data_IF_844320777758
#
_entry.id   IF_844320777758
#
_cell.length_a   1.000
_cell.length_b   1.000
_cell.length_c   1.000
_cell.angle_alpha   90.00
_cell.angle_beta   90.00
_cell.angle_gamma   90.00
#
_symmetry.space_group_name_H-M   'P 1'
#
loop_
_entity.id
_entity.type
_entity.pdbx_description
1 polymer ?
#
# COMPACT_ATOMS: atom_id res chain seq x y z
N UNK A 1 -15.99 -6.49 -21.36
CA UNK A 1 -16.31 -5.33 -20.40
C UNK A 1 -14.88 -5.63 -19.97
N UNK A 2 -13.39 -4.77 -19.95
CA UNK A 2 -12.57 -4.95 -19.27
C UNK A 2 -12.41 -3.83 -18.37
N UNK A 3 -12.35 -4.66 -17.33
CA UNK A 3 -12.84 -3.84 -15.73
C UNK A 3 -11.00 -3.45 -15.31
N UNK A 4 -10.83 -2.23 -15.43
CA UNK A 4 -9.79 -1.81 -15.78
C UNK A 4 -9.30 -1.84 -13.66
N UNK A 5 -8.92 -2.56 -13.19
CA UNK A 5 -8.85 -3.00 -11.60
C UNK A 5 -7.62 -1.53 -10.76
N UNK A 6 -8.22 -0.92 -10.95
CA UNK A 6 -7.60 0.71 -10.51
C UNK A 6 -8.24 1.20 -8.87
N UNK A 7 -7.34 1.45 -8.15
CA UNK A 7 -7.58 1.77 -6.91
C UNK A 7 -9.02 2.22 -6.56
N UNK A 8 -9.70 1.91 -5.74
CA UNK A 8 -10.94 2.56 -5.11
C UNK A 8 -10.83 3.55 -4.03
N UNK A 9 -10.30 4.81 -4.30
CA UNK A 9 -10.15 5.77 -3.13
C UNK A 9 -11.17 5.92 -2.58
N UNK A 10 -12.54 5.39 -2.46
CA UNK A 10 -13.25 5.72 -0.97
C UNK A 10 -13.56 4.21 -0.52
N UNK A 11 -13.01 3.23 -0.92
CA UNK A 11 -12.69 2.08 -0.11
C UNK A 11 -11.98 1.86 0.95
N UNK A 12 -12.32 1.24 1.92
CA UNK A 12 -11.13 0.62 3.14
C UNK A 12 -9.87 0.39 2.70
N UNK A 13 -8.97 0.66 3.02
CA UNK A 13 -7.37 1.03 3.03
C UNK A 13 -6.88 1.82 1.87
N UNK A 14 -7.95 2.60 1.61
CA UNK A 14 -7.31 3.21 0.34
C UNK A 14 -6.54 4.62 1.15
N UNK A 15 -5.45 5.13 0.24
CA UNK A 15 -4.78 6.93 -0.09
C UNK A 15 -4.74 6.99 -0.87
N UNK A 16 -5.16 8.00 -1.55
CA UNK A 16 -5.32 8.80 -2.63
C UNK A 16 -5.25 10.15 -2.06
N UNK A 17 -5.59 11.15 -3.42
CA UNK A 17 -5.48 12.75 -3.36
C UNK A 17 -4.15 13.25 -2.49
N UNK A 18 -4.57 14.29 -1.65
CA UNK A 18 -3.52 15.37 -0.64
C UNK A 18 -3.28 14.90 0.42
N UNK A 19 -2.40 13.38 0.98
CA UNK A 19 -3.37 12.11 0.91
C UNK A 19 -4.34 12.23 1.75
N UNK A 20 -5.38 11.63 1.46
CA UNK A 20 -7.02 11.41 2.14
C UNK A 20 -6.61 9.98 2.14
N UNK A 21 -7.07 9.54 3.28
CA UNK A 21 -6.90 7.88 4.01
C UNK A 21 -8.17 7.46 4.05
N UNK A 22 -8.79 5.84 3.89
CA UNK A 22 -10.20 5.55 4.37
C UNK A 22 -9.39 4.40 5.21
N UNK A 23 -9.59 4.53 6.25
CA UNK A 23 -9.14 3.24 7.66
C UNK A 23 -10.21 1.96 7.08
N UNK A 24 -9.67 1.24 8.41
CA UNK A 24 -10.51 -0.57 8.23
C UNK A 24 -12.39 0.23 8.40
N UNK A 25 -12.46 0.82 9.17
CA UNK A 25 -13.73 1.25 9.60
C UNK A 25 -14.66 2.44 8.45
N UNK A 26 -14.36 1.89 7.32
CA UNK A 26 -14.78 3.19 5.94
C UNK A 26 -14.46 4.54 6.63
N UNK A 27 -13.87 5.16 7.91
CA UNK A 27 -13.83 6.22 8.09
C UNK A 27 -13.04 7.18 7.09
N UNK A 28 -12.95 7.88 6.65
CA UNK A 28 -12.31 8.71 6.16
C UNK A 28 -11.05 9.84 7.00
N UNK A 29 -10.16 10.02 7.08
CA UNK A 29 -9.13 11.02 7.50
C UNK A 29 -8.07 11.46 6.85
N UNK A 30 -7.25 12.41 7.39
CA UNK A 30 -5.64 12.75 6.57
C UNK A 30 -4.90 12.35 7.40
N UNK A 31 -3.67 11.75 6.36
CA UNK A 31 -2.61 12.03 7.28
C UNK A 31 -1.35 13.06 6.47
N UNK A 32 -0.90 14.38 6.87
CA UNK A 32 0.01 14.86 6.34
C UNK A 32 1.01 14.78 5.72
N UNK A 33 2.48 13.70 6.89
CA UNK A 33 3.48 13.74 6.48
C UNK A 33 4.31 14.89 6.51
N UNK A 34 5.44 14.20 5.49
CA UNK A 34 5.90 15.78 5.23
C UNK A 34 7.37 15.57 3.49
N UNK A 35 6.70 16.73 3.35
CA UNK A 35 7.73 16.65 2.11
C UNK A 35 9.00 15.81 2.35
N UNK A 36 9.07 15.28 0.95
CA UNK A 36 11.21 14.64 1.21
C UNK A 36 10.97 13.79 2.20
N UNK A 37 10.22 13.15 2.85
CA UNK A 37 10.18 12.08 4.23
C UNK A 37 9.06 10.70 3.65
N UNK A 38 9.56 9.88 4.59
CA UNK A 38 9.33 8.32 4.45
C UNK A 38 8.97 7.90 5.61
N UNK A 39 7.30 7.36 5.72
CA UNK A 39 6.72 7.34 6.95
C UNK A 39 5.76 5.60 6.55
N UNK A 40 5.85 4.63 7.96
CA UNK A 40 5.15 3.55 7.50
C UNK A 40 3.72 3.64 7.85
N UNK A 41 3.18 3.50 6.92
CA UNK A 41 1.92 3.43 6.54
C UNK A 41 1.43 1.69 7.33
N UNK A 42 2.20 0.76 7.05
CA UNK A 42 1.39 -0.51 7.95
C UNK A 42 2.97 -1.10 8.33
N UNK A 43 3.12 -1.29 9.92
CA UNK A 43 4.03 -2.72 10.04
C UNK A 43 3.48 -3.19 10.78
N UNK A 44 4.08 -4.36 10.40
CA UNK A 44 3.77 -6.00 11.33
C UNK A 44 4.67 -6.82 11.02
N UNK A 45 4.79 -8.16 11.91
CA UNK A 45 5.76 -8.84 12.00
C UNK A 45 6.34 -9.12 10.69
N UNK A 46 5.40 -9.86 9.42
CA UNK A 46 5.93 -9.98 8.49
C UNK A 46 5.46 -9.26 7.26
N UNK A 47 5.06 -8.04 7.64
CA UNK A 47 4.81 -6.83 6.66
C UNK A 47 5.25 -5.36 6.91
N UNK A 48 6.04 -4.89 6.44
CA UNK A 48 5.73 -3.39 6.20
C UNK A 48 5.62 -2.48 5.17
N UNK A 49 5.25 -1.64 5.01
CA UNK A 49 4.83 -0.54 3.84
C UNK A 49 4.87 0.72 3.87
N UNK A 50 5.74 1.28 3.87
CA UNK A 50 6.22 2.72 3.94
C UNK A 50 6.28 3.20 2.63
N UNK A 51 5.90 5.12 2.66
CA UNK A 51 5.63 5.50 1.70
C UNK A 51 6.43 6.51 1.64
N UNK A 52 6.89 7.06 0.96
CA UNK A 52 7.79 8.46 0.12
C UNK A 52 6.66 9.55 -0.12
N UNK A 53 6.31 10.79 0.55
CA UNK A 53 6.24 11.67 0.33
C UNK A 53 6.14 13.19 -0.48
N UNK A 54 5.95 13.36 -1.24
CA UNK A 54 6.29 14.70 -2.06
C UNK A 54 5.30 16.12 -1.97
N UNK A 55 5.87 16.29 -1.77
CA UNK A 55 5.04 17.99 -1.57
C UNK A 55 5.34 19.49 -2.09
N UNK A 56 4.67 19.99 -1.13
CA UNK A 56 4.94 21.76 -1.56
C UNK A 56 3.89 22.77 -0.70
N UNK A 57 4.88 23.69 -0.26
CA UNK A 57 3.99 24.80 0.79
C UNK A 57 4.16 25.90 -0.31
N UNK A 58 2.73 26.56 -0.21
CA UNK A 58 2.23 27.79 -1.08
C UNK A 58 3.05 28.75 -0.13
N UNK A 59 3.00 30.30 -0.80
CA UNK A 59 3.31 30.75 0.12
C UNK A 59 1.80 31.16 0.90
N UNK A 60 2.29 31.70 2.15
CA UNK A 60 1.23 32.07 3.19
C UNK A 60 0.64 30.85 4.29
N UNK A 61 0.96 29.44 3.63
CA UNK A 61 0.66 28.31 4.10
C UNK A 61 1.72 27.69 5.55
N UNK A 62 1.11 27.21 6.26
CA UNK A 62 2.16 26.96 7.51
C UNK A 62 2.63 25.47 7.55
N UNK A 63 1.95 24.13 6.69
CA UNK A 63 2.24 23.68 6.49
C UNK A 63 1.69 22.67 4.92
N UNK A 64 2.98 21.77 4.70
CA UNK A 64 2.77 21.40 3.02
C UNK A 64 1.74 20.45 2.65
N UNK A 65 1.33 20.96 1.39
CA UNK A 65 0.29 20.06 0.54
C UNK A 65 1.64 18.92 0.83
N UNK A 66 0.69 17.69 0.33
CA UNK A 66 1.88 16.09 0.13
C UNK A 66 0.99 14.80 -0.50
N UNK A 67 1.86 14.24 -1.07
CA UNK A 67 1.33 13.16 -1.85
C UNK A 67 2.36 11.61 -1.97
N UNK A 68 1.35 11.00 -2.07
CA UNK A 68 2.26 9.56 -2.04
C UNK A 68 2.99 9.45 -3.38
N UNK A 69 4.91 9.18 -3.60
CA UNK A 69 5.50 9.53 -4.78
C UNK A 69 5.56 7.97 -4.76
N UNK A 70 6.03 7.08 -3.87
CA UNK A 70 6.65 5.70 -3.68
C UNK A 70 6.25 5.15 -2.87
N UNK A 71 5.93 3.35 -2.94
CA UNK A 71 6.11 2.68 -1.87
C UNK A 71 6.87 1.79 -1.64
N UNK A 72 7.65 1.69 -0.49
CA UNK A 72 8.77 0.30 0.09
C UNK A 72 7.61 -0.54 0.50
N UNK A 73 7.82 -1.70 0.17
CA UNK A 73 7.24 -3.06 0.96
C UNK A 73 8.60 -3.92 1.17
N UNK A 74 8.11 -4.28 2.28
CA UNK A 74 9.41 -5.14 3.44
C UNK A 74 8.30 -6.34 3.31
N UNK A 75 8.64 -7.64 3.11
CA UNK A 75 7.96 -8.77 3.88
C UNK A 75 9.35 -10.21 3.46
N UNK A 76 9.25 -11.06 4.85
CA UNK A 76 10.23 -11.94 4.53
C UNK A 76 11.48 -11.12 4.87
N UNK A 77 12.09 -11.71 4.10
CA UNK A 77 13.73 -11.09 3.95
C UNK A 77 14.04 -10.48 2.24
N UNK A 78 12.54 -9.93 2.23
CA UNK A 78 12.52 -9.24 0.89
C UNK A 78 11.84 -8.25 0.76
N UNK A 79 12.33 -7.04 -0.48
CA UNK A 79 11.75 -5.78 -0.49
C UNK A 79 11.15 -5.30 -1.79
N UNK A 80 10.36 -4.83 -2.16
CA UNK A 80 9.70 -4.59 -3.53
C UNK A 80 9.38 -2.80 -2.77
N UNK A 81 9.60 -2.16 -3.94
CA UNK A 81 9.14 -1.07 -4.07
C UNK A 81 8.80 -0.40 -5.80
N UNK A 82 8.00 0.33 -5.53
CA UNK A 82 7.02 0.95 -7.16
C UNK A 82 7.01 2.48 -6.72
N UNK A 83 7.71 3.62 -7.88
CA UNK A 83 7.49 4.56 -7.52
C UNK A 83 7.06 5.18 -9.11
N UNK A 84 6.53 6.33 -8.59
CA UNK A 84 5.59 7.30 -9.47
C UNK A 84 7.12 8.35 -10.64
N UNK A 85 7.41 8.22 -11.27
CA UNK A 85 8.33 9.08 -12.32
C UNK A 85 8.15 10.68 -12.24
N UNK A 86 8.73 11.58 -11.70
CA UNK A 86 8.16 12.88 -12.03
C UNK A 86 8.10 13.60 -13.96
N UNK A 87 7.17 14.28 -13.64
CA UNK A 87 7.18 14.58 -15.18
C UNK A 87 6.62 16.34 -14.98
N UNK A 88 7.28 17.14 -16.04
CA UNK A 88 7.14 18.53 -15.86
C UNK A 88 5.58 18.52 -16.60
N UNK A 89 5.05 17.92 -17.11
CA UNK A 89 3.78 17.90 -17.38
C UNK A 89 2.94 16.33 -17.96
N UNK A 90 2.03 16.02 -17.95
CA UNK A 90 1.25 14.66 -17.80
C UNK A 90 1.08 14.19 -19.73
N UNK A 91 1.65 12.78 -19.83
CA UNK A 91 1.25 12.21 -21.13
C UNK A 91 1.22 10.89 -20.57
N UNK A 92 -0.19 10.25 -21.12
CA UNK A 92 -1.04 8.95 -20.94
C UNK A 92 -0.10 8.27 -22.01
N UNK A 93 0.80 8.10 -22.53
CA UNK A 93 1.47 7.37 -23.28
C UNK A 93 2.99 6.80 -23.07
N UNK A 94 3.10 7.49 -21.92
CA UNK A 94 4.76 7.51 -20.75
C UNK A 94 4.16 6.56 -19.90
N UNK A 95 5.33 5.74 -20.01
CA UNK A 95 4.66 4.92 -18.28
C UNK A 95 5.79 5.77 -17.31
N UNK A 96 4.92 6.08 -16.16
CA UNK A 96 5.56 6.53 -14.97
C UNK A 96 5.59 5.33 -14.16
N UNK A 97 5.54 4.55 -14.19
CA UNK A 97 6.19 3.65 -13.02
C UNK A 97 7.65 3.26 -13.14
N UNK A 98 8.46 3.13 -11.97
CA UNK A 98 9.83 2.71 -12.01
C UNK A 98 9.43 1.24 -10.72
N UNK A 99 10.02 0.27 -11.07
CA UNK A 99 9.60 -0.82 -10.38
C UNK A 99 10.84 -1.32 -9.82
N UNK A 100 11.07 -2.03 -8.44
CA UNK A 100 12.42 -2.85 -8.31
C UNK A 100 12.75 -3.64 -7.13
N UNK A 101 12.63 -4.80 -7.42
CA UNK A 101 12.89 -5.92 -6.35
C UNK A 101 13.91 -6.32 -5.57
N UNK A 102 14.36 -6.51 -4.08
CA UNK A 102 15.61 -6.58 -3.89
C UNK A 102 16.68 -5.56 -4.24
N UNK A 103 16.51 -4.26 -4.55
CA UNK A 103 17.60 -3.44 -4.90
C UNK A 103 17.39 -3.43 -6.36
N UNK A 104 16.95 -4.53 -7.51
CA UNK A 104 17.14 -4.59 -8.90
C UNK A 104 16.19 -4.02 -9.57
N UNK A 105 16.34 -3.31 -10.79
CA UNK A 105 15.07 -2.65 -11.26
C UNK A 105 14.38 -3.79 -11.91
N UNK A 106 13.36 -3.76 -11.69
CA UNK A 106 12.73 -4.69 -12.35
C UNK A 106 11.66 -3.82 -13.84
N UNK A 107 11.62 -4.36 -14.75
CA UNK A 107 10.82 -4.60 -15.40
C UNK A 107 9.55 -5.21 -16.16
N UNK A 108 8.31 -4.80 -16.25
CA UNK A 108 6.88 -5.62 -16.90
C UNK A 108 6.87 -5.02 -17.92
N UNK A 109 6.69 -5.98 -19.49
CA UNK A 109 6.03 -5.24 -20.19
C UNK A 109 5.01 -4.47 -20.34
N UNK A 110 4.95 -3.32 -21.02
CA UNK A 110 3.77 -2.13 -21.10
C UNK A 110 2.40 -2.58 -21.73
N UNK A 111 2.10 -3.57 -21.23
CA UNK A 111 0.97 -4.29 -21.88
C UNK A 111 0.01 -5.37 -20.55
N UNK A 112 -1.67 -4.74 -20.81
CA UNK A 112 -2.61 -5.23 -19.93
C UNK A 112 -2.07 -6.81 -19.87
N UNK A 113 -2.79 -7.14 -18.51
CA UNK A 113 -2.25 -8.13 -18.11
C UNK A 113 -1.12 -9.13 -18.26
N UNK A 114 0.45 -8.15 -18.80
CA UNK A 114 1.40 -8.78 -18.23
C UNK A 114 1.88 -8.80 -16.97
N UNK A 115 2.57 -9.92 -16.33
CA UNK A 115 2.86 -10.03 -15.11
C UNK A 115 4.49 -10.76 -14.63
N UNK A 116 4.44 -10.53 -13.71
CA UNK A 116 6.13 -10.98 -13.46
C UNK A 116 5.84 -11.71 -11.80
N UNK A 117 6.09 -12.82 -11.53
CA UNK A 117 6.57 -13.27 -10.84
C UNK A 117 7.73 -14.10 -10.36
N UNK A 118 8.06 -13.41 -9.14
CA UNK A 118 9.28 -14.54 -8.17
C UNK A 118 8.98 -15.70 -7.96
N UNK A 119 9.49 -16.45 -8.30
CA UNK A 119 9.58 -18.13 -7.80
C UNK A 119 9.85 -18.68 -6.63
N UNK A 120 10.52 -17.39 -5.67
CA UNK A 120 10.77 -17.90 -4.40
C UNK A 120 9.75 -17.39 -3.28
N UNK A 121 9.55 -16.57 -3.48
CA UNK A 121 8.62 -15.56 -2.25
C UNK A 121 7.14 -15.84 -2.89
N UNK A 122 7.31 -16.11 -4.18
CA UNK A 122 5.57 -16.16 -4.63
C UNK A 122 4.95 -14.96 -4.82
N UNK A 123 5.54 -13.68 -4.88
CA UNK A 123 5.16 -12.33 -4.90
C UNK A 123 4.71 -11.83 -6.49
N UNK A 124 3.32 -11.94 -6.36
CA UNK A 124 3.28 -11.41 -8.09
C UNK A 124 3.07 -10.17 -8.55
N UNK A 125 3.32 -9.52 -9.87
CA UNK A 125 2.51 -8.16 -9.79
C UNK A 125 2.12 -8.03 -11.17
N UNK A 126 1.32 -7.62 -11.33
CA UNK A 126 0.42 -7.16 -12.62
C UNK A 126 -0.31 -6.28 -12.99
N UNK A 127 -0.02 -5.94 -14.72
CA UNK A 127 -0.40 -4.86 -14.65
C UNK A 127 -1.91 -4.81 -15.07
N UNK A 128 -2.57 -3.38 -14.79
CA UNK A 128 -4.05 -3.58 -14.89
C UNK A 128 -4.30 -2.82 -16.05
N UNK A 129 -3.42 -1.79 -16.67
CA UNK A 129 -3.35 -1.20 -17.75
C UNK A 129 -1.88 -1.37 -18.51
N UNK A 130 -1.88 -0.90 -19.96
CA UNK A 130 -0.63 -0.91 -20.48
C UNK A 130 0.46 -0.04 -19.80
N UNK A 131 0.61 0.99 -19.19
CA UNK A 131 1.16 1.91 -18.43
C UNK A 131 -0.15 2.62 -16.87
N UNK A 132 1.17 3.07 -16.51
CA UNK A 132 0.61 3.35 -14.89
C UNK A 132 -0.35 3.03 -14.30
N UNK A 133 -0.42 1.78 -13.95
CA UNK A 133 -1.90 0.97 -13.39
C UNK A 133 -0.49 -0.66 -12.84
N UNK A 134 -1.21 -0.94 -12.01
CA UNK A 134 -0.32 -2.44 -11.51
C UNK A 134 -1.44 -2.72 -10.13
N UNK A 135 -1.20 -4.32 -9.89
CA UNK A 135 -1.57 -4.76 -8.62
C UNK A 135 -0.28 -5.55 -8.51
N UNK A 136 -0.34 -5.09 -7.17
CA UNK A 136 0.92 -6.27 -6.69
C UNK A 136 0.15 -7.43 -5.43
N UNK A 137 0.32 -8.47 -5.48
CA UNK A 137 -0.24 -9.83 -4.36
C UNK A 137 1.00 -10.33 -3.71
N UNK A 138 0.62 -10.11 -2.51
CA UNK A 138 1.70 -10.35 -1.47
C UNK A 138 0.67 -11.96 -1.37
N UNK A 139 1.25 -13.27 -1.83
CA UNK A 139 0.22 -13.86 -1.25
C UNK A 139 -0.05 -14.54 0.56
N UNK A 140 -1.22 -14.51 0.68
CA UNK A 140 -2.36 -14.80 1.85
C UNK A 140 -1.91 -13.44 2.80
N UNK A 141 -1.52 -12.64 2.03
CA UNK A 141 -0.98 -11.27 3.37
C UNK A 141 -1.88 -10.36 2.68
N UNK A 142 -1.69 -9.75 1.66
CA UNK A 142 -2.46 -8.56 0.89
C UNK A 142 -2.33 -8.58 -0.61
N UNK A 143 -2.97 -7.92 -0.87
CA UNK A 143 -3.16 -7.21 -2.27
C UNK A 143 -3.23 -5.78 -2.32
N UNK A 144 -2.59 -4.94 -3.37
CA UNK A 144 -2.20 -3.46 -3.70
C UNK A 144 -2.71 -3.61 -4.68
N UNK A 145 -3.50 -2.49 -4.93
CA UNK A 145 -4.02 -1.58 -6.06
C UNK A 145 -3.10 0.06 -6.29
N UNK A 146 -2.63 0.04 -7.49
CA UNK A 146 -1.56 1.27 -7.21
C UNK A 146 -1.43 1.58 -8.91
N UNK A 147 -2.19 3.12 -9.07
CA UNK A 147 -2.12 3.56 -10.07
C UNK A 147 -1.33 4.94 -10.21
N UNK A 148 -1.04 5.66 -10.79
CA UNK A 148 -0.17 6.67 -11.50
C UNK A 148 -0.82 7.64 -11.64
N UNK A 149 -1.10 8.64 -10.97
CA UNK A 149 -1.87 10.23 -11.27
C UNK A 149 -0.97 11.45 -11.27
N UNK A 150 -1.60 12.67 -11.63
CA UNK A 150 -1.04 13.74 -11.33
C UNK A 150 -2.16 14.63 -10.76
N UNK A 151 -1.22 16.09 -10.44
CA UNK A 151 -2.41 17.03 -9.82
C UNK A 151 -2.35 17.80 -10.92
N UNK A 152 -4.05 18.11 -11.86
CA UNK A 152 -4.38 18.60 -12.47
C UNK A 152 -4.17 20.15 -12.45
N UNK A 153 -4.40 21.36 -13.59
CA UNK A 153 -4.43 22.40 -13.09
C UNK A 153 -5.54 22.94 -12.76
N UNK A 154 -6.39 22.05 -12.78
CA UNK A 154 -8.28 22.83 -12.29
C UNK A 154 -8.26 21.94 -10.96
N UNK A 155 -7.66 20.98 -10.41
CA UNK A 155 -7.45 20.68 -9.12
C UNK A 155 -6.50 21.72 -8.29
N UNK A 156 -5.30 21.64 -8.78
CA UNK A 156 -4.30 23.06 -8.40
C UNK A 156 -5.44 24.69 -8.18
N UNK A 157 -6.25 24.85 -8.92
CA UNK A 157 -6.87 26.05 -9.41
C UNK A 157 -8.18 25.55 -8.07
N UNK A 158 -8.75 24.27 -8.05
CA UNK A 158 -9.57 24.81 -6.91
C UNK A 158 -9.09 24.71 -5.17
N UNK A 159 -8.06 23.74 -5.11
CA UNK A 159 -7.67 23.70 -4.04
C UNK A 159 -6.26 24.67 -3.54
N UNK A 160 -5.94 25.85 -4.91
CA UNK A 160 -4.67 26.61 -4.77
C UNK A 160 -3.13 25.95 -4.22
N UNK A 161 -3.17 24.86 -4.95
CA UNK A 161 -1.90 24.24 -4.68
C UNK A 161 -0.96 25.09 -5.41
N UNK A 162 -0.96 26.22 -6.14
CA UNK A 162 0.00 26.53 -6.34
C UNK A 162 0.93 26.01 -7.58
N UNK A 163 0.50 24.85 -8.03
CA UNK A 163 1.88 23.68 -8.68
C UNK A 163 2.66 24.70 -9.70
N UNK A 164 3.90 24.14 -9.92
CA UNK A 164 4.58 25.03 -10.78
C UNK A 164 4.53 24.63 -11.87
N UNK A 165 4.67 25.61 -12.88
CA UNK A 165 4.79 25.33 -14.58
C UNK A 165 5.21 23.76 -14.74
N UNK A 166 6.45 23.50 -14.12
CA UNK A 166 7.53 22.61 -14.50
C UNK A 166 7.58 21.54 -14.00
N UNK A 167 6.42 20.66 -12.78
CA UNK A 167 6.35 19.46 -12.31
C UNK A 167 4.51 19.63 -12.51
N UNK A 168 4.31 18.16 -12.75
CA UNK A 168 2.86 18.64 -12.30
C UNK A 168 2.30 17.10 -11.23
N UNK A 169 3.48 16.88 -10.33
CA UNK A 169 3.24 16.13 -8.98
C UNK A 169 2.89 15.11 -9.52
N UNK A 170 3.66 14.11 -10.33
CA UNK A 170 3.06 12.69 -9.99
C UNK A 170 3.25 11.99 -9.15
N UNK A 171 2.03 11.56 -9.35
CA UNK A 171 2.40 10.57 -7.37
C UNK A 171 0.77 8.95 -7.75
N UNK A 172 1.06 8.73 -6.89
CA UNK A 172 0.34 7.11 -6.68
C UNK A 172 -0.71 7.48 -5.67
N UNK A 173 -2.13 7.00 -6.82
CA UNK A 173 -3.09 6.26 -5.48
C UNK A 173 -3.36 5.28 -5.21
N UNK A 174 -3.34 4.53 -4.19
CA UNK A 174 -3.20 3.61 -4.06
C UNK A 174 -4.56 2.86 -3.09
N UNK A 175 -4.56 1.57 -3.03
CA UNK A 175 -5.69 0.65 -2.33
C UNK A 175 -5.18 -0.65 -1.70
N UNK A 176 -5.19 -0.54 -0.61
CA UNK A 176 -4.80 -2.03 0.07
C UNK A 176 -5.71 -2.65 0.35
N UNK A 177 -5.47 -4.36 0.40
CA UNK A 177 -6.40 -5.29 0.70
C UNK A 177 -5.89 -5.76 1.81
N UNK A 178 -6.01 -6.04 2.70
CA UNK A 178 -5.10 -6.99 3.79
C UNK A 178 -5.89 -8.18 3.98
N UNK A 179 -5.03 -9.28 4.31
CA UNK A 179 -6.16 -10.87 4.44
C UNK A 179 -5.64 -11.23 5.84
N UNK A 180 -3.78 -11.12 6.40
CA UNK A 180 -3.51 -11.12 7.45
C UNK A 180 -2.58 -10.64 8.04
N UNK A 181 -3.37 -9.72 9.00
CA UNK A 181 -3.12 -8.33 9.60
C UNK A 181 -2.78 -9.41 10.99
N UNK A 182 -2.04 -9.02 12.18
CA UNK A 182 -1.92 -9.41 13.47
C UNK A 182 -2.82 -8.23 14.21
N UNK A 183 -3.45 -8.17 15.50
CA UNK A 183 -4.05 -7.38 16.15
C UNK A 183 -3.29 -6.50 16.77
N UNK A 184 -1.85 -6.64 16.93
CA UNK A 184 -0.52 -5.68 17.25
C UNK A 184 0.05 -4.60 15.60
N UNK A 185 -0.85 -4.52 14.54
CA UNK A 185 -0.37 -3.94 13.15
C UNK A 185 -0.27 -2.21 13.41
N UNK A 186 1.04 -1.90 13.48
CA UNK A 186 0.80 -0.70 13.48
C UNK A 186 1.24 -0.02 12.03
N UNK A 187 1.04 1.45 11.98
CA UNK A 187 1.65 2.44 11.17
C UNK A 187 0.38 3.95 11.16
N UNK A 188 0.21 4.46 10.03
CA UNK A 188 -0.66 5.49 10.26
C UNK A 188 -1.84 4.99 9.57
N UNK A 189 -1.47 3.31 8.83
CA UNK A 189 -3.26 3.16 8.05
C UNK A 189 -3.54 1.76 8.72
N UNK A 190 -2.50 1.38 9.19
CA UNK A 190 -2.06 0.03 10.30
C UNK A 190 -3.07 -0.11 11.27
N UNK A 191 -2.86 1.28 12.04
CA UNK A 191 -3.10 1.42 13.43
C UNK A 191 -4.98 1.33 13.47
N UNK A 192 -5.35 1.50 12.10
CA UNK A 192 -6.73 1.30 12.24
C UNK A 192 -8.01 -0.32 11.76
N UNK A 193 -6.51 -0.55 12.10
CA UNK A 193 -7.14 -2.30 11.77
C UNK A 193 -6.72 -3.51 12.89
N UNK A 194 -6.29 -2.63 14.12
CA UNK A 194 -6.20 -2.77 15.15
C UNK A 194 -7.42 -3.20 15.67
N UNK A 195 -8.01 -4.17 16.62
CA UNK A 195 -9.31 -4.62 17.27
C UNK A 195 -10.05 -3.73 18.44
N UNK A 196 -8.76 -2.93 19.13
CA UNK A 196 -9.10 -1.86 19.83
C UNK A 196 -9.20 -0.14 19.39
N UNK A 197 -8.75 -0.17 18.20
CA UNK A 197 -8.84 1.52 17.52
C UNK A 197 -10.37 1.67 17.61
N UNK A 198 -9.85 2.86 18.21
CA UNK A 198 -11.41 3.94 18.17
C UNK A 198 -11.28 5.17 17.32
N UNK A 199 -11.49 5.34 16.50
CA UNK A 199 -11.03 6.32 15.32
C UNK A 199 -11.69 7.93 15.87
N UNK A 200 -10.35 8.84 16.63
CA UNK A 200 -10.64 10.16 17.02
C UNK A 200 -11.51 10.71 15.84
N UNK A 201 -11.51 10.62 14.40
CA UNK A 201 -12.04 10.82 13.55
C UNK A 201 -13.85 10.84 13.77
N UNK A 202 -14.30 9.66 14.47
CA UNK A 202 -15.56 9.43 14.74
C UNK A 202 -16.54 10.11 15.48
N UNK A 203 -15.67 11.23 16.09
CA UNK A 203 -16.32 12.19 16.94
C UNK A 203 -17.68 13.34 16.06
N UNK A 204 -18.61 13.14 16.01
CA UNK A 204 -19.57 13.76 15.21
C UNK A 204 -19.67 15.24 14.98
N UNK A 205 -19.18 15.70 13.73
CA UNK A 205 -19.09 17.61 13.83
C UNK A 205 -17.42 17.87 13.31
N UNK A 206 -16.52 16.63 13.22
CA UNK A 206 -15.42 16.67 12.11
C UNK A 206 -15.29 16.54 10.98
N UNK A 207 -15.36 17.38 10.87
CA UNK A 207 -15.57 17.27 8.58
C UNK A 207 -14.02 16.80 7.86
N UNK A 208 -12.49 17.23 8.55
CA UNK A 208 -11.48 16.15 8.48
C UNK A 208 -10.49 16.25 9.38
N UNK A 209 -10.52 14.94 9.92
CA UNK A 209 -9.53 14.86 11.00
C UNK A 209 -8.22 13.91 10.44
N UNK A 210 -7.53 14.78 10.93
CA UNK A 210 -6.13 14.52 10.96
C UNK A 210 -5.64 13.85 12.12
N UNK A 211 -4.64 12.52 11.55
CA UNK A 211 -4.33 11.81 12.60
C UNK A 211 -2.43 12.08 12.76
N UNK A 212 -2.07 12.42 13.90
CA UNK A 212 -0.96 12.69 13.72
C UNK A 212 -0.30 11.40 13.88
N UNK A 213 1.13 11.73 14.74
CA UNK A 213 2.03 10.49 14.42
C UNK A 213 3.19 10.48 13.45
N UNK A 214 3.47 11.08 13.20
CA UNK A 214 4.33 11.60 12.30
C UNK A 214 5.90 11.12 13.06
N UNK A 215 5.93 11.65 14.30
CA UNK A 215 7.62 11.00 15.40
C UNK A 215 7.20 9.73 15.05
N UNK A 216 6.20 9.00 15.17
CA UNK A 216 6.33 7.55 15.59
C UNK A 216 6.50 6.50 14.39
N UNK A 217 5.49 7.12 13.03
CA UNK A 217 6.28 6.56 12.10
C UNK A 217 7.60 6.52 11.13
N UNK A 218 7.76 7.78 10.95
CA UNK A 218 8.89 7.79 10.31
C UNK A 218 9.77 7.11 10.55
N UNK A 219 10.36 6.34 9.42
CA UNK A 219 11.39 5.88 8.57
C UNK A 219 12.53 6.82 8.09
N UNK A 220 13.95 6.21 8.28
CA UNK A 220 14.62 6.57 7.57
C UNK A 220 15.24 6.79 6.40
N UNK A 221 14.37 5.42 5.57
CA UNK A 221 14.43 5.60 4.05
C UNK A 221 13.29 4.92 3.76
N UNK A 222 12.72 4.66 2.55
CA UNK A 222 11.74 4.10 1.86
C UNK A 222 11.80 2.20 1.84
N UNK A 223 13.01 1.49 2.43
CA UNK A 223 13.14 0.33 2.78
C UNK A 223 14.19 0.31 4.22
N UNK A 224 13.88 0.94 4.82
CA UNK A 224 13.92 0.85 6.20
C UNK A 224 12.54 0.17 7.20
N UNK A 225 12.88 -0.63 7.97
CA UNK A 225 11.92 -0.37 9.00
C UNK A 225 11.91 0.07 10.11
N UNK A 226 12.93 1.07 10.25
CA UNK A 226 13.26 1.41 11.39
C UNK A 226 12.12 2.81 11.87
N UNK A 227 11.10 2.49 12.30
CA UNK A 227 9.92 3.67 12.86
C UNK A 227 9.97 3.40 14.33
N UNK A 228 9.70 4.36 15.51
CA UNK A 228 9.80 4.14 16.86
C UNK A 228 8.33 2.99 17.53
N UNK A 229 7.60 2.74 16.62
CA UNK A 229 6.29 1.82 16.74
C UNK A 229 6.59 0.26 15.84
N UNK A 230 7.27 0.46 14.69
CA UNK A 230 7.70 -0.45 13.89
C UNK A 230 8.14 -1.82 14.45
N UNK A 231 7.25 -2.66 14.42
CA UNK A 231 7.39 -4.15 14.75
C UNK A 231 7.44 -5.43 13.41
N UNK A 232 7.99 -5.33 12.44
CA UNK A 232 8.38 -6.02 10.96
C UNK A 232 9.96 -6.45 11.75
N UNK A 233 9.99 -7.80 11.50
CA UNK A 233 10.74 -8.63 11.52
C UNK A 233 11.14 -9.50 10.56
N UNK A 234 12.29 -9.71 9.84
CA UNK A 234 12.35 -10.15 8.83
C UNK A 234 12.16 -12.02 8.97
N UNK A 235 13.30 -12.13 10.40
CA UNK A 235 13.63 -13.36 10.81
C UNK A 235 12.51 -13.89 11.49
N UNK A 236 11.35 -13.55 11.98
CA UNK A 236 10.21 -14.28 12.60
C UNK A 236 9.69 -14.96 11.90
N UNK A 237 9.48 -14.00 10.20
CA UNK A 237 8.66 -14.28 8.84
C UNK A 237 8.89 -15.98 8.36
N UNK A 238 10.41 -16.01 8.26
CA UNK A 238 11.10 -17.02 7.94
C UNK A 238 10.83 -18.56 8.77
N UNK A 239 10.25 -18.15 9.93
CA UNK A 239 9.50 -19.78 10.83
C UNK A 239 8.29 -20.03 10.59
N UNK A 240 7.63 -19.10 9.76
CA UNK A 240 6.57 -19.60 9.38
C UNK A 240 6.06 -20.47 8.32
N UNK A 241 6.53 -20.03 7.40
CA UNK A 241 7.54 -20.90 6.38
C UNK A 241 8.14 -22.58 6.38
N UNK A 242 8.52 -22.92 7.74
CA UNK A 242 9.36 -24.33 7.70
C UNK A 242 8.31 -25.05 8.70
N UNK A 243 6.99 -24.97 9.14
CA UNK A 243 6.00 -25.19 9.34
C UNK A 243 4.99 -25.59 8.76
N UNK A 244 4.81 -26.12 7.68
CA UNK A 244 3.14 -26.93 6.96
C UNK A 244 3.55 -27.85 5.55
N UNK A 245 4.54 -28.66 6.07
CA UNK A 245 4.18 -29.83 5.24
C UNK A 245 3.05 -30.71 5.67
N UNK A 246 1.80 -30.20 4.80
CA UNK A 246 0.33 -31.05 5.12
C UNK A 246 1.08 -32.76 4.67
N UNK A 247 0.83 -33.42 5.47
CA UNK A 247 0.67 -35.06 5.14
C UNK A 247 -0.41 -35.11 4.50
N UNK A 248 0.01 -35.77 2.90
CA UNK A 248 -0.97 -36.10 2.14
C UNK A 248 -1.91 -37.17 2.96
N UNK A 249 -2.73 -36.76 3.21
CA UNK A 249 -4.07 -37.80 3.63
C UNK A 249 -4.46 -38.39 2.02
N UNK A 250 -3.93 -40.03 2.29
CA UNK A 250 -4.29 -40.72 1.19
C UNK A 250 -5.76 -41.59 1.06
N UNK A 251 -6.47 -41.07 0.33
CA UNK A 251 -7.86 -41.05 0.26
C UNK A 251 -8.83 -42.45 -0.66
N UNK A 252 -7.30 -43.53 -0.30
CA UNK A 252 -7.77 -44.45 -1.32
C UNK A 252 -8.39 -45.61 -0.33
N UNK A 253 -9.20 -45.21 0.26
CA UNK A 253 -10.16 -45.81 0.92
C UNK A 253 -11.34 -46.12 0.21
N UNK A 254 -11.47 -47.74 -0.53
CA UNK A 254 -12.53 -48.38 -0.55
C UNK A 254 -14.04 -48.62 0.44
N UNK A 255 -14.59 -47.95 0.36
CA UNK A 255 -15.99 -48.11 1.56
C UNK A 255 -17.40 -48.00 0.50
N UNK A 256 -17.55 -49.62 0.73
CA UNK A 256 -19.16 -50.04 0.32
C UNK A 256 -19.65 -49.72 1.46
N UNK A 257 -20.95 -48.64 1.55
CA UNK A 257 -21.93 -48.52 2.30
C UNK A 257 -21.85 -48.34 3.66
N UNK A 258 -22.57 -47.00 3.75
CA UNK A 258 -23.54 -46.53 4.86
C UNK A 258 -22.81 -45.16 6.04
N UNK A 259 -23.77 -44.26 6.20
CA UNK A 259 -23.98 -43.14 7.35
C UNK A 259 -22.22 -42.77 7.73
N UNK A 260 -22.55 -41.33 7.33
CA UNK A 260 -22.47 -40.10 8.52
C UNK A 260 -21.00 -39.79 9.39
N UNK A 261 -20.30 -38.98 9.60
CA UNK A 261 -19.24 -38.34 9.70
C UNK A 261 -20.11 -37.24 10.30
N UNK A 262 -19.98 -37.24 12.11
CA UNK A 262 -20.31 -36.04 13.08
C UNK A 262 -19.29 -35.69 13.97
N UNK A 263 -18.54 -34.57 13.38
CA UNK A 263 -16.84 -33.86 14.34
C UNK A 263 -18.11 -33.25 15.38
N UNK A 264 -17.26 -33.97 16.48
CA UNK A 264 -17.22 -33.06 17.62
C UNK A 264 -15.52 -32.50 18.39
N UNK A 265 -15.06 -31.22 19.02
CA UNK A 265 -14.15 -30.70 19.13
C UNK A 265 -13.21 -31.71 19.49
#
# INVERSE_FOLDING_TARGET
MITDRKPNCKAPGSACLDPRFVGADGIVYYFHGRRDQHFSLVSDVNLQINARFIGLRPEGRTRDYTWIQALGILFNSHNFSVEATPAATWNDEIDHLKLSYNGEELVIPESHLSKWQCPQDQLRIERTSSKNSVTVTIPEIAEIFINVVYVTKEDSRIHNYQIPDDDCFVHLEVQFKFYDLSSKVEGVLGRTYQPDFQNPAAKLGVAMPIVGGEDKYRTTSLLSADCGVCMFDPSEASEKNSMMEYSMLDCTGVTKSGNGIVCRR
#
